data_IF_699343007917
#
_entry.id   IF_699343007917
#
_cell.length_a   1.000
_cell.length_b   1.000
_cell.length_c   1.000
_cell.angle_alpha   90.00
_cell.angle_beta   90.00
_cell.angle_gamma   90.00
#
_symmetry.space_group_name_H-M   'P 1'
#
loop_
_entity.id
_entity.type
_entity.pdbx_description
1 polymer ?
#
# COMPACT_ATOMS: atom_id res chain seq x y z
N UNK A 1 -13.75 5.37 -8.30
CA UNK A 1 -12.89 4.09 -8.42
C UNK A 1 -13.44 3.06 -7.33
N UNK A 2 -13.48 1.33 -7.54
CA UNK A 2 -13.73 0.88 -6.74
C UNK A 2 -12.65 -0.50 -6.56
N UNK A 3 -12.11 -0.79 -5.55
CA UNK A 3 -11.39 -2.03 -5.46
C UNK A 3 -11.79 -2.50 -4.46
N UNK A 4 -11.97 -3.79 -5.22
CA UNK A 4 -12.57 -5.31 -4.22
C UNK A 4 -11.62 -6.43 -3.90
N UNK A 5 -11.91 -6.90 -2.74
CA UNK A 5 -11.52 -8.24 -2.51
C UNK A 5 -12.09 -9.17 -1.66
N UNK A 6 -11.47 -10.68 -1.29
CA UNK A 6 -12.34 -11.59 -0.84
C UNK A 6 -11.62 -12.20 -0.22
N UNK A 7 -10.71 -12.72 -0.09
CA UNK A 7 -9.94 -13.52 0.45
C UNK A 7 -8.51 -13.21 0.60
N UNK A 8 -7.86 -12.31 2.33
CA UNK A 8 -6.95 -12.65 2.38
C UNK A 8 -5.33 -13.36 2.44
N UNK A 9 -6.01 -14.52 2.18
CA UNK A 9 -5.12 -15.75 2.08
C UNK A 9 -4.57 -15.74 0.61
N UNK A 10 -6.02 -15.88 -0.64
CA UNK A 10 -5.02 -15.64 -1.87
C UNK A 10 -4.76 -14.80 -2.45
N UNK A 11 -5.72 -13.37 -2.31
CA UNK A 11 -5.34 -12.14 -2.25
C UNK A 11 -4.29 -11.35 -1.23
N UNK A 12 -3.30 -11.70 -1.20
CA UNK A 12 -3.02 -10.86 0.44
C UNK A 12 -2.84 -9.10 0.23
N UNK A 13 -3.37 -8.81 1.01
CA UNK A 13 -3.10 -7.23 1.45
C UNK A 13 -2.48 -6.44 1.47
N UNK A 14 -1.02 -6.74 0.84
CA UNK A 14 -0.45 -5.92 0.52
C UNK A 14 -0.33 -5.70 -0.97
N UNK A 15 -0.98 -6.49 -1.85
CA UNK A 15 -1.86 -5.82 -3.11
C UNK A 15 -2.72 -5.69 -3.30
N UNK A 16 -3.84 -5.19 -2.46
CA UNK A 16 -4.57 -4.69 -2.35
C UNK A 16 -4.30 -3.26 -1.62
N UNK A 17 -3.29 -3.11 -0.93
CA UNK A 17 -2.83 -1.61 -0.41
C UNK A 17 -1.77 -1.05 -1.52
N UNK A 18 -1.02 -1.84 -2.73
CA UNK A 18 -0.26 -1.56 -3.77
C UNK A 18 -1.18 -0.50 -4.95
N UNK A 19 -2.09 -1.24 -4.70
CA UNK A 19 -3.70 -1.08 -6.22
C UNK A 19 -4.24 0.35 -5.44
N UNK A 20 -4.35 0.42 -4.14
CA UNK A 20 -5.17 1.51 -3.31
C UNK A 20 -4.50 2.81 -3.78
N UNK A 21 -3.09 2.64 -3.44
CA UNK A 21 -1.70 3.65 -3.54
C UNK A 21 -1.56 4.09 -4.46
N UNK A 22 -1.15 2.77 -5.63
CA UNK A 22 -1.23 3.55 -7.01
C UNK A 22 -2.47 4.06 -8.32
N UNK A 23 -3.45 3.81 -7.11
CA UNK A 23 -5.20 4.57 -7.80
C UNK A 23 -5.01 5.94 -7.09
N UNK A 24 -4.27 6.29 -5.61
CA UNK A 24 -4.76 7.38 -5.20
C UNK A 24 -3.57 8.10 -5.25
N UNK A 25 -2.39 7.86 -6.05
CA UNK A 25 -1.50 9.11 -6.68
C UNK A 25 -1.51 9.12 -8.39
N UNK A 26 -2.95 8.84 -8.77
CA UNK A 26 -3.15 9.49 -10.53
C UNK A 26 -3.07 10.71 -10.52
N UNK A 27 -2.95 11.22 -11.84
CA UNK A 27 -2.35 12.56 -11.82
C UNK A 27 -3.93 13.07 -12.28
N UNK A 28 -5.52 13.68 -11.20
CA UNK A 28 -6.19 13.48 -11.20
C UNK A 28 -6.38 14.74 -9.81
N UNK A 29 -7.59 15.35 -10.58
CA UNK A 29 -7.53 16.58 -8.91
C UNK A 29 -8.37 15.52 -8.05
N UNK A 30 -8.09 16.58 -7.05
CA UNK A 30 -7.96 15.62 -5.61
C UNK A 30 -9.34 15.63 -5.21
N UNK A 31 -10.05 16.90 -5.69
CA UNK A 31 -11.71 16.46 -4.99
C UNK A 31 -12.30 16.21 -6.00
N UNK A 32 -11.77 15.79 -7.07
CA UNK A 32 -12.82 14.26 -7.86
C UNK A 32 -12.34 13.03 -7.62
N UNK A 33 -11.13 12.70 -6.89
CA UNK A 33 -10.79 11.38 -7.04
C UNK A 33 -11.04 10.92 -5.41
N UNK A 34 -11.80 9.56 -5.58
CA UNK A 34 -12.34 9.13 -4.89
C UNK A 34 -11.86 7.42 -4.95
N UNK A 35 -11.41 6.83 -3.73
CA UNK A 35 -11.18 5.11 -3.76
C UNK A 35 -11.82 4.82 -3.07
N UNK A 36 -12.65 3.67 -3.31
CA UNK A 36 -13.82 2.66 -2.67
C UNK A 36 -13.41 1.55 -2.48
N UNK A 37 -13.01 0.83 -1.33
CA UNK A 37 -12.87 -0.58 -1.08
C UNK A 37 -13.93 -1.71 -0.42
N UNK A 38 -13.76 -2.26 -1.41
CA UNK A 38 -15.13 -3.78 -0.54
C UNK A 38 -14.18 -4.42 -0.43
N UNK A 39 -14.50 -5.09 0.77
CA UNK A 39 -13.63 -6.54 1.39
C UNK A 39 -14.51 -7.53 1.86
N UNK A 40 -14.88 -8.44 1.15
CA UNK A 40 -15.71 -9.60 1.51
C UNK A 40 -15.63 -10.49 2.57
N UNK A 41 -14.47 -10.44 2.60
CA UNK A 41 -13.23 -11.35 3.26
C UNK A 41 -13.80 -10.90 5.21
N UNK A 42 -13.64 -9.63 5.09
CA UNK A 42 -14.07 -9.11 6.33
C UNK A 42 -12.74 -8.72 7.21
N UNK A 43 -11.37 -9.12 6.80
CA UNK A 43 -10.33 -9.65 7.15
C UNK A 43 -9.79 -8.15 7.82
N UNK A 44 -9.50 -8.48 9.11
CA UNK A 44 -8.86 -7.68 10.37
C UNK A 44 -7.45 -7.30 9.78
N UNK A 45 -7.08 -7.75 8.89
CA UNK A 45 -5.39 -7.90 8.58
C UNK A 45 -5.53 -6.88 7.01
N UNK A 46 -6.69 -7.00 6.24
CA UNK A 46 -6.84 -6.03 4.95
C UNK A 46 -7.50 -4.82 5.80
N UNK A 47 -8.09 -4.54 6.93
CA UNK A 47 -8.55 -3.41 7.44
C UNK A 47 -7.19 -3.01 7.95
N UNK A 48 -6.20 -3.15 8.74
CA UNK A 48 -5.10 -2.47 9.27
C UNK A 48 -4.19 -2.45 8.72
N UNK A 49 -3.73 -3.08 7.53
CA UNK A 49 -3.04 -2.78 6.17
C UNK A 49 -3.73 -1.77 5.43
N UNK A 50 -4.75 -1.34 5.54
CA UNK A 50 -4.94 -0.18 4.58
C UNK A 50 -5.06 0.83 5.67
N UNK A 51 -5.42 1.13 6.64
CA UNK A 51 -4.97 2.27 7.78
C UNK A 51 -3.43 2.56 7.76
N UNK A 52 -2.81 1.37 7.97
CA UNK A 52 -0.98 1.91 7.99
C UNK A 52 -0.99 2.67 6.27
N UNK A 53 -1.20 1.78 5.73
CA UNK A 53 -1.39 2.72 3.93
C UNK A 53 -1.46 3.98 3.71
N UNK A 54 -2.80 4.40 4.56
CA UNK A 54 -3.32 5.34 4.74
C UNK A 54 -2.11 6.64 5.24
N UNK A 55 -1.55 6.18 6.22
CA UNK A 55 -0.17 7.16 6.82
C UNK A 55 0.46 7.46 5.70
N UNK A 56 1.12 6.57 5.29
CA UNK A 56 2.02 5.82 4.28
C UNK A 56 1.50 6.96 2.67
N UNK A 57 0.47 6.98 2.57
CA UNK A 57 0.05 7.91 1.09
C UNK A 57 0.35 9.58 1.84
N UNK A 58 -0.11 9.75 2.43
CA UNK A 58 0.52 11.43 3.13
C UNK A 58 2.12 11.39 2.45
N UNK A 59 2.85 10.64 2.47
CA UNK A 59 4.19 10.91 1.70
C UNK A 59 4.44 10.69 0.73
N UNK A 60 3.56 9.53 0.04
CA UNK A 60 4.22 8.82 -1.02
C UNK A 60 3.52 9.87 -2.25
N UNK A 61 2.25 10.03 -1.94
CA UNK A 61 1.13 10.80 -3.11
C UNK A 61 1.80 11.97 -3.31
N UNK A 62 2.47 12.82 -2.65
CA UNK A 62 3.02 14.43 -2.85
C UNK A 62 4.40 13.78 -3.74
N UNK A 63 5.01 12.88 -3.13
CA UNK A 63 6.22 11.96 -4.12
C UNK A 63 5.94 11.83 -4.95
N UNK A 64 5.36 11.24 -5.30
CA UNK A 64 4.56 11.10 -6.85
C UNK A 64 4.45 12.26 -8.03
N UNK A 65 4.23 13.12 -7.34
CA UNK A 65 3.54 14.31 -8.07
C UNK A 65 4.24 15.09 -8.15
N UNK A 66 4.99 15.59 -7.21
CA UNK A 66 6.63 16.13 -6.87
C UNK A 66 7.92 16.31 -8.65
N UNK A 67 7.96 14.47 -8.45
CA UNK A 67 8.71 13.84 -8.93
C UNK A 67 7.90 13.42 -9.83
N UNK A 68 7.47 13.72 -10.62
CA UNK A 68 6.15 12.68 -11.89
C UNK A 68 6.37 11.77 -11.92
N UNK A 69 6.09 10.79 -11.25
CA UNK A 69 6.35 9.36 -10.80
C UNK A 69 5.63 8.73 -11.74
N UNK A 70 6.45 8.09 -13.66
CA UNK A 70 5.60 7.32 -13.69
C UNK A 70 4.91 6.09 -13.84
N UNK A 71 5.55 5.43 -12.56
CA UNK A 71 5.25 3.88 -11.78
C UNK A 71 4.61 4.08 -10.49
N UNK A 72 3.71 4.12 -10.31
CA UNK A 72 2.90 4.13 -9.28
C UNK A 72 2.67 3.49 -8.15
N UNK A 73 2.94 1.97 -8.58
CA UNK A 73 2.69 1.05 -7.59
C UNK A 73 3.58 0.75 -7.36
N UNK A 74 3.74 0.83 -6.08
CA UNK A 74 5.58 0.30 -4.88
C UNK A 74 5.85 -0.76 -5.65
N UNK A 75 5.36 -2.07 -5.64
CA UNK A 75 5.96 -2.99 -6.04
C UNK A 75 6.81 -2.92 -7.15
N UNK A 76 5.93 -2.14 -8.24
CA UNK A 76 6.59 -2.50 -9.79
C UNK A 76 7.66 -1.03 -9.83
N UNK A 77 7.63 -0.01 -9.00
CA UNK A 77 8.60 1.49 -8.93
C UNK A 77 9.45 0.47 -8.12
N UNK A 78 10.12 0.11 -7.19
CA UNK A 78 10.90 -0.38 -6.33
C UNK A 78 12.07 -1.77 -7.32
N UNK A 79 11.27 -2.18 -8.39
CA UNK A 79 11.89 -3.62 -8.80
C UNK A 79 12.17 -2.34 -10.46
N UNK A 80 12.62 -1.33 -10.73
CA UNK A 80 13.02 -0.29 -11.03
C UNK A 80 14.56 -0.09 -11.15
N UNK A 81 14.98 -0.48 -12.26
CA UNK A 81 16.46 -0.44 -12.27
C UNK A 81 17.08 1.41 -11.30
N UNK A 82 17.98 0.86 -10.51
CA UNK A 82 18.49 2.22 -9.23
C UNK A 82 18.73 3.39 -10.15
N UNK A 83 19.30 3.33 -11.55
CA UNK A 83 19.29 4.70 -12.62
C UNK A 83 18.05 5.17 -12.74
N UNK A 84 16.81 4.52 -12.25
CA UNK A 84 15.43 5.54 -12.18
C UNK A 84 14.88 5.95 -10.71
N UNK A 85 15.83 5.44 -9.67
CA UNK A 85 14.97 5.54 -8.48
C UNK A 85 16.15 6.65 -7.80
N UNK A 86 15.48 7.82 -7.73
CA UNK A 86 15.92 9.27 -7.35
C UNK A 86 15.70 9.35 -5.95
N UNK A 87 14.98 8.07 -4.90
CA UNK A 87 15.10 8.36 -3.74
C UNK A 87 15.36 7.03 -2.58
N UNK A 88 16.29 7.33 -1.96
CA UNK A 88 17.05 6.12 -1.03
C UNK A 88 16.35 6.18 0.03
N UNK A 89 15.46 7.42 0.04
CA UNK A 89 15.15 7.41 2.08
C UNK A 89 13.40 6.62 1.73
N UNK A 90 12.92 6.97 0.86
CA UNK A 90 11.75 5.79 0.80
C UNK A 90 12.10 4.52 0.37
N UNK A 91 12.90 3.70 0.41
CA UNK A 91 13.44 2.75 0.36
C UNK A 91 13.31 1.80 1.42
N UNK A 92 14.32 3.05 2.50
CA UNK A 92 14.36 2.82 3.61
C UNK A 92 12.70 2.53 4.53
N UNK A 93 12.10 3.56 4.00
CA UNK A 93 10.79 3.49 4.50
C UNK A 93 9.77 2.22 4.51
N UNK A 94 10.20 1.76 3.20
CA UNK A 94 9.23 0.72 2.69
C UNK A 94 9.70 -0.77 3.40
N UNK A 95 11.30 -0.96 3.07
CA UNK A 95 11.53 -1.89 4.15
C UNK A 95 11.30 -2.15 5.72
N UNK A 96 11.12 -0.65 6.22
CA UNK A 96 10.92 -0.88 7.57
C UNK A 96 9.06 -1.35 7.67
N UNK A 97 8.26 -0.60 6.85
CA UNK A 97 7.08 -1.42 6.51
C UNK A 97 6.32 -2.76 6.12
N UNK A 98 7.35 -3.08 5.07
CA UNK A 98 7.62 -4.35 5.23
C UNK A 98 7.58 -5.65 5.97
N UNK A 99 8.28 -5.01 7.02
CA UNK A 99 9.32 -5.57 8.42
C UNK A 99 8.27 -5.46 9.01
N UNK A 100 7.53 -4.53 9.00
CA UNK A 100 6.25 -4.40 9.74
C UNK A 100 4.95 -5.24 9.22
N UNK A 101 4.70 -5.10 8.32
CA UNK A 101 3.73 -6.47 7.32
C UNK A 101 4.13 -7.70 7.72
N UNK A 102 5.70 -8.37 7.94
CA UNK A 102 6.33 -9.20 8.35
C UNK A 102 6.23 -9.33 10.26
N UNK A 103 5.96 -8.58 10.44
CA UNK A 103 6.05 -8.66 11.98
C UNK A 103 4.06 -8.97 12.16
N UNK A 104 3.56 -8.15 11.66
CA UNK A 104 2.12 -8.49 11.41
C UNK A 104 1.55 -10.29 10.43
N UNK A 105 2.62 -10.55 9.89
CA UNK A 105 2.68 -12.30 8.85
C UNK A 105 2.89 -12.74 10.32
N UNK A 106 3.60 -12.29 10.82
CA UNK A 106 4.57 -13.33 12.43
C UNK A 106 3.56 -13.06 13.68
N UNK A 107 2.74 -12.31 13.74
CA UNK A 107 1.57 -11.97 15.16
C UNK A 107 0.53 -13.01 14.53
N UNK A 108 -0.05 -13.09 13.15
CA UNK A 108 -0.94 -14.03 12.24
C UNK A 108 -0.53 -15.35 12.60
N UNK A 109 0.85 -15.80 12.42
CA UNK A 109 1.40 -16.99 12.81
C UNK A 109 0.79 -17.60 14.39
N UNK A 110 0.57 -16.86 15.76
CA UNK A 110 0.82 -17.19 16.86
C UNK A 110 -0.77 -17.34 17.51
N UNK A 111 -1.72 -16.55 16.70
CA UNK A 111 -3.42 -17.30 17.03
C UNK A 111 -3.82 -16.30 18.24
N UNK A 112 -2.92 -15.26 18.78
CA UNK A 112 -3.53 -14.19 19.62
C UNK A 112 -3.35 -13.25 19.27
N UNK A 113 -4.85 -12.43 18.85
CA UNK A 113 -5.36 -11.25 19.31
C UNK A 113 -5.99 -10.94 20.64
N UNK A 114 -5.91 -9.83 21.01
CA UNK A 114 -6.66 -9.64 22.22
C UNK A 114 -8.17 -8.99 21.75
N UNK A 115 -9.15 -9.51 21.96
CA UNK A 115 -10.66 -8.85 21.39
C UNK A 115 -10.54 -7.66 22.13
#
# INVERSE_FOLDING_TARGET
MFVTTADPMLEPPIVTVNTVLSLMAVDYPANLLACYVSDDGCSPLTFHALVEASKFAELWIPYCKKHNVQVRALFKYFQLDESVLSGTELKSMIIHDSAECKHIQYMKRRQSWPT
#
